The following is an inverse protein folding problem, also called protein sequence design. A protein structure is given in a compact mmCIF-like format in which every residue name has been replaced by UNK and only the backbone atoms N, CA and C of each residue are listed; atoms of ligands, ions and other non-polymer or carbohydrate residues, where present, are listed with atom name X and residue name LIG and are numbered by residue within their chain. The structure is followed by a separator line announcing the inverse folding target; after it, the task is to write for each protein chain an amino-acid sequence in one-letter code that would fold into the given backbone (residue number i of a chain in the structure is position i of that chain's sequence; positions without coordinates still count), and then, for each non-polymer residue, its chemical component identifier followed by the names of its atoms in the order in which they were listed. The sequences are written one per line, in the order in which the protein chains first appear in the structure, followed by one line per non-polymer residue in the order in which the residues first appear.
data_IF_931451222276
#
_entry.id   IF_931451222276
#
_cell.length_a   1.000
_cell.length_b   1.000
_cell.length_c   1.000
_cell.angle_alpha   90.00
_cell.angle_beta   90.00
_cell.angle_gamma   90.00
#
_symmetry.space_group_name_H-M   'P 1'
#
loop_
_entity.id
_entity.type
_entity.pdbx_description
1 polymer ?
#
# COMPACT_ATOMS: atom_id res chain seq x y z
N UNK A 1 -5.43 -20.57 -11.57
CA UNK A 1 -3.56 -20.76 -11.17
C UNK A 1 -3.57 -21.96 -11.20
N UNK A 2 -4.22 -23.01 -11.98
CA UNK A 2 -3.91 -24.60 -11.55
C UNK A 2 -2.53 -25.39 -11.84
N UNK A 3 -1.93 -24.85 -12.69
CA UNK A 3 -0.63 -25.27 -13.30
C UNK A 3 0.62 -25.34 -12.33
N UNK A 4 0.69 -25.27 -11.32
CA UNK A 4 2.07 -25.48 -10.42
C UNK A 4 1.87 -26.19 -9.61
N UNK A 5 0.44 -26.86 -9.63
CA UNK A 5 0.46 -27.96 -8.49
C UNK A 5 0.68 -29.79 -9.58
N UNK A 6 0.41 -29.72 -10.76
CA UNK A 6 0.80 -29.84 -11.99
C UNK A 6 2.44 -30.21 -11.96
N UNK A 7 2.72 -29.28 -12.17
CA UNK A 7 4.15 -28.92 -12.13
C UNK A 7 4.92 -29.60 -10.83
N UNK A 8 4.47 -29.47 -10.20
CA UNK A 8 5.17 -29.88 -8.88
C UNK A 8 5.17 -31.60 -8.88
N UNK A 9 4.07 -32.29 -8.87
CA UNK A 9 3.75 -33.14 -8.76
C UNK A 9 4.15 -34.16 -10.36
N UNK A 10 4.79 -33.72 -11.44
CA UNK A 10 5.36 -33.85 -12.29
C UNK A 10 7.06 -34.11 -11.56
N UNK A 11 7.48 -32.97 -11.13
CA UNK A 11 8.76 -33.37 -10.93
C UNK A 11 9.11 -34.12 -9.52
N UNK A 12 7.87 -34.16 -8.67
CA UNK A 12 8.11 -35.10 -7.71
C UNK A 12 7.99 -36.55 -8.68
N UNK A 13 7.41 -36.62 -9.31
CA UNK A 13 7.30 -38.03 -10.22
C UNK A 13 8.82 -38.52 -11.25
N UNK A 14 9.28 -37.24 -11.27
CA UNK A 14 10.62 -37.36 -12.09
C UNK A 14 12.21 -37.48 -11.10
N UNK A 15 11.60 -37.02 -9.74
CA UNK A 15 12.71 -36.87 -8.46
C UNK A 15 12.65 -39.21 -8.39
N UNK A 16 11.23 -39.21 -7.98
CA UNK A 16 11.58 -40.60 -7.64
C UNK A 16 11.48 -41.80 -8.66
N UNK A 17 11.27 -41.22 -10.04
CA UNK A 17 11.83 -42.12 -11.39
C UNK A 17 13.60 -41.79 -11.22
N UNK A 18 14.39 -41.14 -11.12
CA UNK A 18 16.16 -40.66 -10.96
C UNK A 18 16.52 -41.74 -10.39
N UNK A 19 16.10 -42.27 -9.17
CA UNK A 19 16.82 -43.72 -8.32
C UNK A 19 17.22 -43.02 -7.39
N UNK A 20 17.96 -41.79 -7.22
CA UNK A 20 18.83 -41.14 -6.66
C UNK A 20 19.32 -41.78 -4.91
N UNK A 21 20.77 -42.75 -5.51
CA UNK A 21 21.10 -43.35 -4.94
C UNK A 21 22.10 -42.75 -3.73
N UNK A 22 22.45 -41.56 -3.83
CA UNK A 22 22.91 -40.62 -2.25
C UNK A 22 21.79 -40.21 -1.09
N UNK A 23 21.32 -40.71 -0.52
CA UNK A 23 20.93 -40.50 0.73
C UNK A 23 20.84 -38.70 1.29
N UNK A 24 21.60 -38.36 1.16
CA UNK A 24 21.57 -36.96 1.46
C UNK A 24 20.83 -36.52 0.36
N UNK A 25 21.13 -36.47 -0.39
CA UNK A 25 20.86 -35.99 -2.15
C UNK A 25 19.34 -35.63 -2.43
N UNK A 26 19.32 -37.12 -1.79
CA UNK A 26 17.03 -37.69 -2.11
C UNK A 26 16.80 -36.90 -0.48
N UNK A 27 17.66 -36.83 0.35
CA UNK A 27 16.58 -36.22 1.57
C UNK A 27 16.49 -34.91 1.27
N UNK A 28 17.25 -33.88 0.48
CA UNK A 28 17.47 -33.08 0.30
C UNK A 28 16.28 -32.26 -1.00
N UNK A 29 16.31 -33.48 -2.17
CA UNK A 29 15.08 -32.97 -3.01
C UNK A 29 13.82 -33.35 -2.56
N UNK A 30 13.59 -34.40 -1.62
CA UNK A 30 12.24 -34.40 -1.13
C UNK A 30 11.63 -33.03 -0.57
N UNK A 31 12.70 -32.86 0.49
CA UNK A 31 12.31 -31.59 1.52
C UNK A 31 11.83 -30.38 0.54
N UNK A 32 12.74 -30.25 -0.65
CA UNK A 32 12.49 -29.20 -1.35
C UNK A 32 11.57 -29.59 -2.73
N UNK A 33 10.91 -30.26 -2.70
CA UNK A 33 9.46 -30.84 -3.45
C UNK A 33 8.27 -30.66 -2.18
N UNK A 34 8.89 -31.08 -0.80
CA UNK A 34 7.87 -30.52 -0.20
C UNK A 34 7.55 -29.43 0.45
N UNK A 35 8.05 -28.42 0.11
CA UNK A 35 8.09 -26.79 -0.08
C UNK A 35 7.46 -26.14 -0.89
N UNK A 36 7.72 -26.91 -2.20
CA UNK A 36 7.37 -26.66 -3.51
C UNK A 36 5.72 -26.77 -3.47
N UNK A 37 5.43 -27.88 -2.70
CA UNK A 37 3.73 -28.27 -2.38
C UNK A 37 3.14 -27.39 -1.71
N UNK A 38 3.89 -27.23 -0.74
CA UNK A 38 3.24 -26.16 0.07
C UNK A 38 3.37 -24.74 -0.26
N UNK A 39 3.91 -24.40 -1.19
CA UNK A 39 3.60 -23.64 -1.85
C UNK A 39 2.65 -23.43 -3.10
N UNK A 40 2.88 -24.51 -3.30
CA UNK A 40 1.57 -24.67 -4.86
C UNK A 40 0.27 -24.64 -3.63
N UNK A 41 0.09 -24.56 -2.92
CA UNK A 41 -0.88 -24.93 -2.33
C UNK A 41 -1.65 -23.50 -1.19
N UNK A 42 -0.59 -22.86 -1.16
CA UNK A 42 -0.67 -21.53 -0.43
C UNK A 42 -0.87 -20.45 -1.89
N UNK A 43 -0.41 -20.33 -2.51
CA UNK A 43 -0.52 -19.66 -4.21
C UNK A 43 -2.12 -20.08 -4.77
N UNK A 44 -2.85 -21.71 -5.08
CA UNK A 44 -3.79 -21.74 -4.64
C UNK A 44 -4.73 -20.84 -3.59
N UNK A 45 -4.53 -20.82 -2.78
CA UNK A 45 -5.18 -20.11 -1.69
C UNK A 45 -5.60 -18.66 -1.92
N UNK A 46 -3.92 -17.86 -1.89
CA UNK A 46 -3.77 -16.91 -3.20
C UNK A 46 -4.86 -16.36 -3.91
N UNK A 47 -5.10 -17.09 -4.80
CA UNK A 47 -5.97 -17.31 -6.04
C UNK A 47 -7.32 -16.50 -5.62
N UNK A 48 -7.91 -17.86 -5.13
CA UNK A 48 -9.49 -17.46 -4.67
C UNK A 48 -9.56 -16.07 -3.46
N UNK A 49 -8.19 -16.10 -2.82
CA UNK A 49 -8.88 -15.05 -1.89
C UNK A 49 -8.89 -13.30 -3.05
N UNK A 50 -7.92 -13.63 -4.00
CA UNK A 50 -8.11 -12.63 -4.97
C UNK A 50 -9.79 -12.32 -5.77
N UNK A 51 -9.93 -13.91 -6.03
CA UNK A 51 -10.80 -13.68 -7.11
C UNK A 51 -12.48 -13.44 -6.06
N UNK A 52 -12.31 -13.44 -4.46
CA UNK A 52 -13.27 -12.93 -3.60
C UNK A 52 -13.30 -11.23 -3.25
N UNK A 53 -11.55 -10.34 -3.40
CA UNK A 53 -11.45 -9.72 -3.24
C UNK A 53 -12.14 -8.90 -4.19
N UNK A 54 -11.84 -9.05 -5.62
CA UNK A 54 -12.84 -8.74 -6.96
C UNK A 54 -13.68 -8.50 -6.88
N UNK A 55 -14.91 -9.52 -6.43
CA UNK A 55 -16.28 -9.25 -6.75
C UNK A 55 -16.60 -8.60 -5.60
N UNK A 56 -15.87 -8.42 -4.63
CA UNK A 56 -15.57 -7.20 -3.54
C UNK A 56 -15.84 -5.89 -3.81
N UNK A 57 -14.67 -5.63 -4.52
CA UNK A 57 -14.56 -4.75 -5.35
C UNK A 57 -15.37 -4.17 -6.48
N UNK A 58 -15.86 -4.91 -7.27
CA UNK A 58 -16.75 -4.60 -8.22
C UNK A 58 -18.24 -4.49 -7.52
N UNK A 59 -18.41 -5.38 -6.28
CA UNK A 59 -19.72 -4.74 -5.83
C UNK A 59 -19.67 -3.23 -5.28
N UNK A 60 -18.84 -2.74 -4.97
CA UNK A 60 -18.27 -1.39 -4.24
C UNK A 60 -18.21 -0.60 -5.54
N UNK A 61 -18.20 -0.45 -6.87
CA UNK A 61 -17.73 -0.19 -8.12
C UNK A 61 -19.25 0.22 -8.61
N UNK A 62 -20.31 -1.41 -8.00
CA UNK A 62 -21.43 -1.14 -8.88
C UNK A 62 -22.79 -0.27 -7.90
N UNK A 63 -22.08 -0.24 -6.40
CA UNK A 63 -22.57 0.85 -5.29
C UNK A 63 -22.62 2.10 -5.72
N UNK A 64 -21.23 2.49 -6.20
CA UNK A 64 -21.14 4.13 -6.05
C UNK A 64 -21.22 4.54 -7.48
N UNK A 65 -21.41 3.51 -8.85
CA UNK A 65 -22.29 3.71 -9.96
C UNK A 65 -23.98 4.21 -9.60
N UNK A 66 -24.34 3.71 -8.94
CA UNK A 66 -25.61 4.03 -8.18
C UNK A 66 -25.82 4.80 -7.97
N UNK A 67 -24.75 5.69 -6.71
CA UNK A 67 -24.64 7.08 -6.34
C UNK A 67 -24.18 7.96 -7.31
N UNK A 68 -23.29 7.90 -8.23
CA UNK A 68 -23.32 8.39 -8.89
C UNK A 68 -24.77 9.15 -9.68
N UNK A 69 -25.41 7.71 -10.30
CA UNK A 69 -26.52 8.31 -11.02
C UNK A 69 -27.75 8.74 -10.05
N UNK A 70 -27.58 8.92 -8.66
CA UNK A 70 -28.79 9.62 -7.92
C UNK A 70 -28.61 10.76 -7.18
N UNK A 71 -27.36 11.23 -7.55
CA UNK A 71 -26.89 12.13 -6.42
C UNK A 71 -25.99 13.50 -7.82
N UNK A 72 -25.45 12.91 -8.69
CA UNK A 72 -23.94 13.26 -9.80
C UNK A 72 -24.85 13.39 -11.17
N UNK A 73 -25.85 12.70 -11.59
CA UNK A 73 -26.55 12.84 -12.87
C UNK A 73 -27.32 13.69 -13.48
N UNK A 74 -27.93 14.40 -12.11
CA UNK A 74 -28.99 15.17 -12.40
C UNK A 74 -28.83 16.99 -12.69
N UNK A 75 -27.56 17.41 -12.85
CA UNK A 75 -27.13 18.84 -13.74
C UNK A 75 -26.48 18.15 -15.26
N UNK A 76 -26.87 18.28 -16.27
CA UNK A 76 -26.61 18.45 -17.61
C UNK A 76 -25.88 17.97 -18.30
N UNK A 77 -26.42 16.43 -19.51
CA UNK A 77 -26.62 16.20 -20.76
C UNK A 77 -26.05 17.59 -22.00
N UNK A 78 -24.70 17.95 -21.72
CA UNK A 78 -24.14 19.13 -22.77
C UNK A 78 -22.82 19.66 -22.48
N UNK A 79 -21.94 18.04 -22.58
CA UNK A 79 -20.75 18.78 -23.09
C UNK A 79 -20.82 18.34 -24.55
N UNK A 80 -21.28 19.21 -25.29
CA UNK A 80 -20.79 19.60 -26.49
C UNK A 80 -18.82 20.14 -26.12
N UNK A 81 -18.41 18.88 -26.63
CA UNK A 81 -16.58 19.32 -26.48
C UNK A 81 -16.58 21.06 -27.22
N UNK A 82 -16.16 21.91 -26.07
CA UNK A 82 -16.05 22.86 -26.54
C UNK A 82 -14.18 23.01 -26.31
N UNK A 83 -13.96 23.47 -27.45
CA UNK A 83 -12.75 23.94 -27.11
C UNK A 83 -11.99 24.65 -26.63
N UNK A 84 -11.14 24.43 -25.52
CA UNK A 84 -10.30 24.92 -24.95
C UNK A 84 -10.39 26.75 -25.26
N UNK A 85 -11.15 27.56 -24.47
CA UNK A 85 -10.97 28.94 -24.18
C UNK A 85 -10.28 28.88 -22.79
N UNK A 86 -8.90 29.31 -23.23
CA UNK A 86 -7.95 29.97 -22.03
C UNK A 86 -8.22 31.39 -21.76
N UNK A 87 -9.34 31.36 -20.49
CA UNK A 87 -9.61 32.87 -20.28
C UNK A 87 -10.60 32.79 -19.24
N UNK A 88 -10.55 32.02 -17.98
CA UNK A 88 -11.42 32.79 -16.70
C UNK A 88 -11.00 32.28 -15.36
N UNK A 89 -9.80 32.18 -15.07
CA UNK A 89 -10.13 32.70 -13.22
C UNK A 89 -10.78 31.44 -12.33
N UNK A 90 -10.38 30.85 -11.94
CA UNK A 90 -10.49 29.80 -10.83
C UNK A 90 -10.29 30.59 -9.95
N UNK A 91 -10.74 31.48 -8.88
CA UNK A 91 -11.09 31.41 -7.54
C UNK A 91 -10.96 30.35 -6.93
N UNK A 92 -9.53 30.13 -6.91
CA UNK A 92 -9.45 28.80 -6.15
C UNK A 92 -8.82 29.59 -4.69
N UNK A 93 -9.65 30.28 -4.11
CA UNK A 93 -9.73 30.77 -2.39
C UNK A 93 -9.87 29.64 -1.60
N UNK A 94 -9.75 27.98 -1.48
CA UNK A 94 -9.58 27.52 -0.66
C UNK A 94 -8.15 26.79 -0.59
N UNK A 95 -7.66 27.61 -0.78
CA UNK A 95 -5.97 27.42 -0.24
C UNK A 95 -6.41 27.38 1.32
N UNK A 96 -6.69 26.25 1.98
CA UNK A 96 -5.98 25.51 3.45
C UNK A 96 -4.40 25.86 3.49
N UNK A 97 -4.44 27.58 3.66
CA UNK A 97 -2.82 27.86 3.95
C UNK A 97 -2.35 26.94 5.52
N UNK A 98 -1.61 25.94 5.15
CA UNK A 98 -1.08 25.15 5.86
C UNK A 98 -0.09 25.87 5.87
N UNK A 99 0.24 27.12 6.55
CA UNK A 99 1.24 27.90 6.80
C UNK A 99 2.44 27.34 7.52
N UNK A 100 3.66 26.84 6.35
CA UNK A 100 4.42 25.95 6.69
C UNK A 100 5.29 26.80 8.20
N UNK A 101 4.92 27.91 8.67
CA UNK A 101 5.55 28.99 9.79
C UNK A 101 4.65 27.97 10.65
N UNK A 102 3.97 27.59 11.35
CA UNK A 102 3.49 26.92 12.25
C UNK A 102 3.76 25.49 12.66
N UNK A 103 4.76 25.54 12.09
CA UNK A 103 5.28 23.52 12.34
C UNK A 103 7.11 24.20 12.41
N UNK A 104 7.87 23.49 12.92
CA UNK A 104 9.17 23.38 13.49
C UNK A 104 9.97 22.08 13.30
N UNK A 105 10.50 21.87 11.92
CA UNK A 105 11.54 20.64 11.78
C UNK A 105 12.29 20.65 12.54
N UNK A 106 12.66 19.80 13.33
CA UNK A 106 13.76 19.01 13.83
C UNK A 106 14.26 17.59 14.02
N UNK A 107 15.27 17.58 13.83
CA UNK A 107 16.00 16.04 13.87
C UNK A 107 16.55 15.27 15.19
N UNK A 108 15.13 14.53 15.32
CA UNK A 108 15.34 13.97 16.85
C UNK A 108 16.94 13.26 16.91
N UNK A 109 17.68 13.70 18.70
CA UNK A 109 18.67 13.26 18.46
C UNK A 109 18.96 11.94 19.22
N UNK A 110 17.90 11.21 19.98
CA UNK A 110 18.10 9.99 20.23
C UNK A 110 17.51 8.73 18.77
N UNK A 111 16.19 8.78 18.38
CA UNK A 111 16.11 8.00 17.00
C UNK A 111 16.08 8.57 15.71
N UNK A 112 17.05 9.82 15.73
CA UNK A 112 17.51 10.17 14.01
C UNK A 112 16.39 10.43 13.22
N UNK A 113 15.02 10.39 13.50
CA UNK A 113 14.32 10.71 12.65
C UNK A 113 13.68 12.49 12.74
N UNK A 114 13.65 12.74 11.52
CA UNK A 114 13.11 14.05 11.40
C UNK A 114 11.59 14.71 11.57
N UNK A 115 11.47 15.28 12.58
CA UNK A 115 9.93 15.31 13.26
C UNK A 115 9.57 16.74 12.73
N UNK A 116 7.98 16.83 12.26
CA UNK A 116 7.35 18.07 12.19
C UNK A 116 6.86 18.43 13.61
N UNK A 117 6.96 19.29 14.43
CA UNK A 117 6.54 19.53 15.88
C UNK A 117 5.85 21.00 15.66
N UNK A 118 4.84 21.13 15.76
CA UNK A 118 3.77 22.33 15.86
C UNK A 118 4.16 23.01 16.96
N UNK A 119 4.38 24.71 16.69
CA UNK A 119 4.67 25.75 17.65
C UNK A 119 4.00 25.62 18.97
N UNK A 120 2.54 25.00 18.82
CA UNK A 120 1.80 25.46 20.31
C UNK A 120 1.63 24.48 21.12
N UNK A 121 3.09 23.15 20.53
CA UNK A 121 3.39 21.88 21.62
C UNK A 121 5.15 22.54 21.93
N UNK A 122 5.24 23.83 21.72
CA UNK A 122 7.11 24.08 22.39
C UNK A 122 6.75 25.06 23.71
N UNK A 123 7.38 24.61 24.71
CA UNK A 123 7.30 24.86 25.83
C UNK A 123 8.82 25.52 26.29
N UNK A 124 9.09 26.58 26.60
CA UNK A 124 10.41 27.09 26.98
C UNK A 124 11.14 26.77 25.98
N UNK A 125 10.70 26.75 24.81
CA UNK A 125 11.87 26.01 23.78
C UNK A 125 12.12 24.65 23.79
N UNK A 126 11.85 23.86 24.17
CA UNK A 126 11.45 22.32 24.55
C UNK A 126 10.06 21.65 23.78
N UNK A 127 10.43 20.83 23.08
CA UNK A 127 8.97 19.84 22.64
C UNK A 127 9.73 18.51 22.79
N UNK A 128 8.21 17.29 22.80
CA UNK A 128 8.44 15.71 23.30
C UNK A 128 8.64 15.67 22.05
N UNK A 129 9.58 14.90 20.82
CA UNK A 129 9.56 13.98 20.18
C UNK A 129 8.37 12.90 20.15
N UNK A 130 7.27 12.85 18.93
CA UNK A 130 6.31 12.29 18.98
C UNK A 130 6.56 10.65 18.74
N UNK A 131 8.09 10.55 18.17
CA UNK A 131 8.23 8.63 18.03
C UNK A 131 9.01 7.87 19.53
N UNK A 132 9.68 8.71 19.62
CA UNK A 132 10.26 8.27 20.95
C UNK A 132 10.61 8.94 22.47
N UNK A 133 9.73 9.96 22.24
CA UNK A 133 9.24 10.66 24.07
C UNK A 133 10.44 11.48 24.54
N UNK A 134 11.14 11.48 23.42
CA UNK A 134 13.14 12.34 23.92
C UNK A 134 12.75 13.84 23.68
N UNK A 135 13.08 14.90 25.01
CA UNK A 135 12.85 16.53 24.65
C UNK A 135 13.99 16.66 23.42
N UNK A 136 13.11 17.38 22.72
CA UNK A 136 14.13 18.21 21.78
C UNK A 136 14.30 19.77 22.16
N UNK A 137 15.83 20.37 21.88
CA UNK A 137 15.56 21.57 22.45
C UNK A 137 15.83 22.51 20.84
N UNK A 138 14.99 23.69 20.82
CA UNK A 138 14.88 24.71 19.78
C UNK A 138 15.40 26.04 20.24
N UNK A 139 16.36 26.37 19.47
CA UNK A 139 17.22 27.87 19.76
C UNK A 139 16.00 28.85 19.55
N UNK A 140 15.81 29.22 20.44
CA UNK A 140 15.00 30.24 20.00
C UNK A 140 15.47 31.84 19.19
N UNK A 141 16.76 31.69 18.00
CA UNK A 141 17.25 32.35 16.60
C UNK A 141 16.86 32.01 15.60
N UNK A 142 15.33 32.23 15.17
CA UNK A 142 15.12 33.19 13.96
C UNK A 142 13.79 33.30 13.91
#
# INVERSE_FOLDING_TARGET
MHDIRLKVSYVKGLAEGLEIQDSKLKKVFSEIIDVLDEMAEAIEDLDMAIDETQEYVESIDEDLGELEDDFYCDEEDDEEYDEYDDDEYYDDEYEYDFDDEDFLEADCPKCHETVYIDKDFVVDGKAECPNCKTEIEFDESE
#
